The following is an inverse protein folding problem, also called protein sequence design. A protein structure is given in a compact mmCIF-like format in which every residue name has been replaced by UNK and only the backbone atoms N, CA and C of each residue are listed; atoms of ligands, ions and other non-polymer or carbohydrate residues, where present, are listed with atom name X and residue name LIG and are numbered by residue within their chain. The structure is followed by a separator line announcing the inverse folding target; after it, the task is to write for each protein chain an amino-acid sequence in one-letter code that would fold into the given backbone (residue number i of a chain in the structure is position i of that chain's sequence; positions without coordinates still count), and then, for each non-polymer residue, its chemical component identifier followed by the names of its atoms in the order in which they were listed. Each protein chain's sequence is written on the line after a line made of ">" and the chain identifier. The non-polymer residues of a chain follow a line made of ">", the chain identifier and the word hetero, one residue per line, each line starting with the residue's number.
data_IF_586136811002
#
_entry.id   IF_586136811002
#
_cell.length_a   1.000
_cell.length_b   1.000
_cell.length_c   1.000
_cell.angle_alpha   90.00
_cell.angle_beta   90.00
_cell.angle_gamma   90.00
#
_symmetry.space_group_name_H-M   'P 1'
#
loop_
_entity.id
_entity.type
_entity.pdbx_description
1 polymer ?
#
# COMPACT_ATOMS: atom_id res chain seq x y z
N UNK A 1 -35.33 -16.21 -3.08
CA UNK A 1 -34.84 -17.41 -3.60
C UNK A 1 -34.46 -17.65 -2.42
N UNK A 2 -34.70 -18.68 -1.31
CA UNK A 2 -33.92 -19.12 -0.27
C UNK A 2 -32.73 -20.21 -0.91
N UNK A 3 -31.72 -19.58 -0.57
CA UNK A 3 -30.74 -20.39 -0.85
C UNK A 3 -30.66 -21.48 1.04
N UNK A 4 -30.06 -22.76 0.65
CA UNK A 4 -29.75 -23.02 1.79
C UNK A 4 -28.30 -23.28 1.93
N UNK A 5 -28.27 -22.52 3.79
CA UNK A 5 -27.19 -22.32 4.32
C UNK A 5 -26.47 -23.21 4.00
N UNK A 6 -24.73 -22.98 3.80
CA UNK A 6 -23.34 -23.24 3.65
C UNK A 6 -23.40 -24.62 4.70
N UNK A 7 -23.09 -25.79 4.88
CA UNK A 7 -22.63 -27.26 5.53
C UNK A 7 -22.16 -26.38 6.97
N UNK A 8 -21.15 -25.56 7.00
CA UNK A 8 -20.54 -25.39 8.33
C UNK A 8 -20.88 -23.58 8.61
N UNK A 9 -22.29 -23.52 8.44
CA UNK A 9 -22.71 -22.43 8.87
C UNK A 9 -23.10 -22.70 10.14
N UNK A 10 -23.17 -21.96 10.83
CA UNK A 10 -23.72 -21.47 12.51
C UNK A 10 -24.70 -20.62 12.91
N UNK A 11 -25.91 -20.89 13.17
CA UNK A 11 -27.17 -20.18 13.11
C UNK A 11 -27.32 -19.69 13.89
N UNK A 12 -26.51 -19.58 15.05
CA UNK A 12 -26.06 -18.36 16.61
C UNK A 12 -25.10 -17.26 16.57
N UNK A 13 -25.40 -16.14 16.19
CA UNK A 13 -26.66 -15.83 17.39
C UNK A 13 -27.38 -15.37 16.01
N UNK A 14 -27.28 -15.33 14.56
CA UNK A 14 -27.88 -14.96 13.33
C UNK A 14 -28.43 -15.98 12.39
N UNK A 15 -29.57 -15.82 12.02
CA UNK A 15 -29.82 -17.22 11.59
C UNK A 15 -28.74 -16.55 9.41
N UNK A 16 -29.02 -17.95 8.54
CA UNK A 16 -28.39 -17.92 7.23
C UNK A 16 -29.42 -16.61 6.48
N UNK A 17 -28.76 -15.43 6.43
CA UNK A 17 -29.42 -14.72 5.62
C UNK A 17 -30.32 -13.46 6.54
N UNK A 18 -30.38 -13.97 7.42
CA UNK A 18 -31.50 -13.20 8.28
C UNK A 18 -30.58 -11.90 7.83
N UNK A 19 -32.02 -10.65 7.78
CA UNK A 19 -31.47 -9.64 7.57
C UNK A 19 -31.70 -8.59 8.84
N UNK A 20 -31.19 -8.04 9.60
CA UNK A 20 -31.15 -6.98 10.76
C UNK A 20 -31.03 -5.94 10.40
N UNK A 21 -30.73 -4.70 11.32
CA UNK A 21 -30.65 -3.43 11.37
C UNK A 21 -29.63 -3.09 12.76
N UNK A 22 -28.88 -2.22 12.29
CA UNK A 22 -27.73 -1.62 13.35
C UNK A 22 -27.06 0.01 13.11
N UNK A 23 -27.00 0.36 13.96
CA UNK A 23 -26.10 1.30 13.91
C UNK A 23 -24.23 0.87 13.72
N UNK A 24 -23.66 1.46 12.53
CA UNK A 24 -22.26 1.68 12.55
C UNK A 24 -21.15 2.28 13.30
N UNK A 25 -20.75 1.73 14.19
CA UNK A 25 -20.14 2.81 15.49
C UNK A 25 -18.68 3.41 14.44
N UNK A 26 -18.00 2.01 13.93
CA UNK A 26 -16.42 2.61 13.51
C UNK A 26 -16.76 1.90 12.08
N UNK A 27 -15.00 1.98 11.83
CA UNK A 27 -14.82 0.96 10.73
C UNK A 27 -13.41 0.24 10.97
N UNK A 28 -13.20 -1.09 10.49
CA UNK A 28 -12.18 -1.77 10.56
C UNK A 28 -10.99 -1.26 10.18
N UNK A 29 -9.73 -1.92 10.05
CA UNK A 29 -8.49 -1.49 9.23
C UNK A 29 -8.93 -2.28 7.56
N UNK A 30 -9.86 -2.99 7.92
CA UNK A 30 -10.10 -3.66 6.41
C UNK A 30 -11.31 -2.86 5.46
N UNK A 31 -11.67 -1.56 6.28
CA UNK A 31 -12.23 -0.94 5.98
C UNK A 31 -14.05 -1.60 5.81
N UNK A 32 -14.44 -1.88 6.61
CA UNK A 32 -15.77 -2.60 6.74
C UNK A 32 -16.10 -2.10 8.58
N UNK A 33 -17.86 -1.59 7.84
CA UNK A 33 -18.30 -0.63 9.03
C UNK A 33 -18.40 -2.24 10.20
N UNK A 34 -18.38 -1.50 11.60
CA UNK A 34 -18.70 -2.57 12.78
C UNK A 34 -19.73 -1.49 13.58
N UNK A 35 -21.04 -2.75 13.76
CA UNK A 35 -21.88 -1.97 14.81
C UNK A 35 -22.31 -3.09 15.86
N UNK A 36 -23.06 -2.81 16.70
CA UNK A 36 -23.67 -3.76 17.28
C UNK A 36 -25.09 -4.31 17.85
N UNK A 37 -25.01 -5.64 18.00
CA UNK A 37 -26.62 -5.53 18.73
C UNK A 37 -26.31 -6.44 19.91
N UNK A 38 -27.31 -5.95 21.00
CA UNK A 38 -27.01 -6.69 22.03
C UNK A 38 -25.39 -6.76 22.31
N UNK A 39 -24.45 -5.27 22.32
CA UNK A 39 -23.28 -6.08 22.71
C UNK A 39 -22.17 -7.21 22.00
N UNK A 40 -22.68 -8.23 20.63
CA UNK A 40 -22.35 -9.00 19.43
C UNK A 40 -21.87 -8.00 18.11
N UNK A 41 -20.91 -8.02 18.01
CA UNK A 41 -19.98 -7.67 16.58
C UNK A 41 -20.62 -7.75 15.39
N UNK A 42 -21.24 -7.09 14.43
CA UNK A 42 -21.45 -7.11 13.18
C UNK A 42 -20.41 -6.50 12.28
N UNK A 43 -19.76 -7.15 11.47
CA UNK A 43 -19.09 -6.22 10.49
C UNK A 43 -20.08 -6.19 9.27
N UNK A 44 -20.10 -4.84 8.76
CA UNK A 44 -21.18 -4.92 7.32
C UNK A 44 -20.01 -4.02 6.52
N UNK A 45 -19.70 -4.90 5.21
CA UNK A 45 -18.64 -4.07 4.02
C UNK A 45 -19.61 -2.94 3.51
N UNK A 46 -19.01 -1.65 3.33
CA UNK A 46 -19.13 -0.59 2.49
C UNK A 46 -20.29 0.49 2.96
N UNK A 47 -20.56 -0.09 4.52
CA UNK A 47 -21.35 0.86 6.02
C UNK A 47 -20.24 1.60 6.27
N UNK A 48 -20.64 3.40 6.71
CA UNK A 48 -19.80 4.12 7.52
C UNK A 48 -20.30 4.42 8.53
N UNK A 49 -19.51 4.71 9.45
CA UNK A 49 -19.83 5.52 10.99
C UNK A 49 -21.07 6.64 10.75
N UNK A 50 -21.72 6.10 11.73
CA UNK A 50 -22.87 6.97 11.80
C UNK A 50 -24.06 7.14 11.04
N UNK A 51 -23.81 5.54 10.80
CA UNK A 51 -25.06 5.03 9.25
C UNK A 51 -26.25 4.09 10.22
N UNK A 52 -27.27 4.32 9.96
CA UNK A 52 -28.35 3.16 10.09
C UNK A 52 -28.32 2.27 8.95
N UNK A 53 -28.14 0.92 9.03
CA UNK A 53 -28.41 0.21 7.92
C UNK A 53 -29.01 -0.97 8.05
N UNK A 54 -29.37 -1.71 6.99
CA UNK A 54 -29.79 -2.81 7.14
C UNK A 54 -28.92 -3.79 6.38
N UNK A 55 -28.60 -4.79 7.25
CA UNK A 55 -27.77 -6.19 6.90
C UNK A 55 -28.04 -7.43 6.68
N UNK A 56 -27.61 -7.97 5.84
CA UNK A 56 -28.07 -9.79 5.49
C UNK A 56 -26.60 -10.41 6.40
N UNK A 57 -26.95 -11.44 7.19
CA UNK A 57 -26.01 -12.42 8.09
C UNK A 57 -25.66 -13.43 6.90
N UNK A 58 -24.22 -13.50 6.41
CA UNK A 58 -23.81 -14.12 5.60
C UNK A 58 -22.86 -15.53 6.49
N UNK A 59 -22.27 -14.91 7.39
CA UNK A 59 -21.36 -15.67 8.36
C UNK A 59 -21.56 -15.35 9.39
N UNK A 60 -21.29 -16.23 10.66
CA UNK A 60 -21.50 -16.19 12.09
C UNK A 60 -19.95 -17.07 12.13
N UNK A 61 -19.20 -16.13 12.77
CA UNK A 61 -17.87 -16.35 13.51
C UNK A 61 -17.95 -16.83 14.97
N UNK A 62 -17.31 -17.08 16.15
CA UNK A 62 -16.88 -17.03 17.30
C UNK A 62 -17.55 -15.74 18.06
N UNK A 63 -16.70 -14.97 17.84
CA UNK A 63 -17.20 -13.57 18.56
C UNK A 63 -18.05 -12.15 17.49
N UNK A 64 -18.10 -12.65 16.35
CA UNK A 64 -18.53 -11.41 15.58
C UNK A 64 -19.51 -12.57 14.21
N UNK A 65 -20.27 -11.42 13.60
CA UNK A 65 -20.50 -12.28 12.46
C UNK A 65 -20.59 -10.84 11.44
N UNK A 66 -20.60 -11.47 10.09
CA UNK A 66 -20.07 -10.74 8.93
C UNK A 66 -21.79 -10.88 7.96
N UNK A 67 -21.54 -9.46 7.57
CA UNK A 67 -23.66 -9.34 6.92
C UNK A 67 -22.58 -8.68 5.54
N UNK A 68 -23.55 -8.69 4.47
CA UNK A 68 -23.93 -7.61 3.68
C UNK A 68 -24.31 -6.38 3.46
N UNK A 69 -24.48 -5.26 3.05
CA UNK A 69 -24.79 -4.37 2.80
C UNK A 69 -26.43 -4.22 2.10
N UNK A 70 -27.30 -4.28 2.40
CA UNK A 70 -28.73 -4.45 2.35
C UNK A 70 -29.07 -3.23 1.86
N UNK A 71 -29.24 -2.23 2.44
CA UNK A 71 -29.55 -0.90 2.06
C UNK A 71 -29.06 0.07 3.47
N UNK A 72 -28.54 1.24 2.66
CA UNK A 72 -28.62 2.15 3.82
C UNK A 72 -30.01 2.79 3.82
N UNK A 73 -29.98 3.20 5.52
CA UNK A 73 -31.54 3.83 5.79
C UNK A 73 -31.53 5.18 6.50
N UNK A 74 -30.16 5.42 7.19
CA UNK A 74 -29.65 6.76 7.45
C UNK A 74 -28.41 6.73 7.13
N UNK A 75 -27.69 7.35 5.74
CA UNK A 75 -26.66 7.74 5.13
C UNK A 75 -25.90 8.52 6.28
N UNK A 76 -24.36 8.41 6.28
CA UNK A 76 -23.87 9.35 7.09
C UNK A 76 -23.70 10.57 6.27
N UNK A 77 -23.08 12.25 6.45
CA UNK A 77 -22.99 13.22 5.92
C UNK A 77 -21.67 12.98 5.05
N UNK A 78 -20.97 12.29 5.55
CA UNK A 78 -19.28 11.68 4.54
C UNK A 78 -20.12 10.86 3.39
N UNK A 79 -20.88 10.20 3.06
CA UNK A 79 -21.81 9.54 2.09
C UNK A 79 -21.17 9.94 0.67
N UNK A 80 -21.04 9.80 -0.17
CA UNK A 80 -20.79 9.95 -1.53
C UNK A 80 -20.81 9.09 -2.25
N UNK A 81 -21.29 9.13 -3.66
CA UNK A 81 -21.62 8.56 -4.79
C UNK A 81 -20.29 7.69 -5.24
N UNK A 82 -19.92 6.75 -5.10
CA UNK A 82 -19.09 5.98 -5.90
C UNK A 82 -18.97 6.42 -7.43
N UNK A 83 -17.45 6.85 -7.85
CA UNK A 83 -16.94 7.20 -8.71
C UNK A 83 -17.11 6.10 -10.31
N UNK A 84 -16.99 4.59 -9.71
CA UNK A 84 -16.75 3.20 -10.42
C UNK A 84 -18.11 2.74 -10.51
N UNK A 85 -18.85 2.03 -11.65
CA UNK A 85 -20.18 1.71 -11.62
C UNK A 85 -19.61 -0.24 -11.01
N UNK A 86 -18.20 -0.15 -10.99
CA UNK A 86 -18.07 -1.87 -10.32
C UNK A 86 -17.96 -1.81 -8.90
N UNK A 87 -17.83 -0.35 -8.08
CA UNK A 87 -17.37 -0.38 -6.70
C UNK A 87 -18.73 -1.20 -5.93
N UNK A 88 -18.21 -1.97 -4.74
CA UNK A 88 -19.22 -3.09 -4.39
C UNK A 88 -18.56 -4.53 -4.81
N UNK A 89 -18.16 -4.40 -5.80
CA UNK A 89 -18.45 -5.89 -6.61
C UNK A 89 -16.69 -6.44 -6.63
N UNK A 90 -16.34 -5.40 -7.61
CA UNK A 90 -14.72 -5.33 -7.57
C UNK A 90 -14.30 -5.23 -6.09
N UNK A 91 -12.89 -6.54 -5.81
CA UNK A 91 -12.11 -6.11 -4.88
C UNK A 91 -11.09 -4.97 -5.04
N UNK A 92 -11.04 -3.89 -5.72
CA UNK A 92 -9.96 -3.20 -6.00
C UNK A 92 -10.44 -1.77 -4.99
N UNK A 93 -11.47 -1.46 -4.53
CA UNK A 93 -11.84 -0.17 -3.87
C UNK A 93 -12.41 -0.46 -2.52
N UNK A 94 -12.11 0.24 -1.69
CA UNK A 94 -13.01 0.06 -0.29
C UNK A 94 -13.82 1.45 0.11
N UNK A 95 -13.27 2.78 -0.40
CA UNK A 95 -13.69 3.63 -0.09
C UNK A 95 -13.93 4.51 -0.71
N UNK A 96 -14.25 4.30 -2.38
CA UNK A 96 -15.57 5.29 -3.08
C UNK A 96 -16.54 6.12 -2.49
N UNK A 97 -17.08 5.39 -1.76
CA UNK A 97 -18.59 5.90 -1.30
C UNK A 97 -18.18 6.45 -0.04
N UNK A 98 -17.04 6.90 0.61
CA UNK A 98 -16.43 7.79 1.46
C UNK A 98 -15.85 9.37 1.17
N UNK A 99 -16.59 10.52 1.76
CA UNK A 99 -15.82 11.50 0.96
C UNK A 99 -14.13 11.68 1.26
N UNK A 100 -13.78 12.44 0.53
CA UNK A 100 -12.12 11.90 0.53
C UNK A 100 -11.18 12.21 1.70
N UNK A 101 -11.27 13.52 2.51
CA UNK A 101 -10.99 14.03 3.48
C UNK A 101 -11.19 13.00 4.94
N UNK A 102 -12.52 12.28 5.12
CA UNK A 102 -12.44 11.27 5.50
C UNK A 102 -11.81 10.25 5.35
N UNK A 103 -11.60 9.75 4.15
CA UNK A 103 -10.54 8.66 4.26
C UNK A 103 -9.23 9.31 4.61
N UNK A 104 -8.73 10.35 4.29
CA UNK A 104 -7.81 10.68 5.27
C UNK A 104 -7.58 10.34 6.62
N UNK A 105 -8.38 11.51 7.46
CA UNK A 105 -9.08 11.55 8.52
C UNK A 105 -9.20 9.49 9.27
N UNK A 106 -9.68 8.88 8.28
CA UNK A 106 -9.77 7.43 8.68
C UNK A 106 -8.54 6.39 8.78
N UNK A 107 -7.81 7.13 7.86
CA UNK A 107 -6.18 6.97 7.78
C UNK A 107 -4.98 7.11 8.70
N UNK A 108 -5.37 8.60 8.90
CA UNK A 108 -4.78 8.88 10.00
C UNK A 108 -5.04 8.15 11.57
N UNK A 109 -6.59 7.99 11.66
CA UNK A 109 -7.39 7.70 12.99
C UNK A 109 -6.43 5.80 13.00
N UNK A 110 -6.93 5.27 11.90
CA UNK A 110 -6.41 3.85 12.29
C UNK A 110 -4.35 3.45 12.44
N UNK A 111 -3.87 4.82 12.12
CA UNK A 111 -2.16 4.62 12.39
C UNK A 111 -2.33 4.93 14.02
N UNK A 112 -3.18 5.79 14.83
CA UNK A 112 -2.97 6.27 15.67
C UNK A 112 -3.79 5.10 16.68
N UNK A 113 -4.53 4.20 16.19
CA UNK A 113 -5.72 3.75 16.91
C UNK A 113 -4.16 2.55 16.87
N UNK A 114 -3.00 1.51 16.33
CA UNK A 114 -2.31 0.69 16.07
C UNK A 114 -1.27 1.08 16.37
N UNK A 115 -0.72 2.39 17.00
CA UNK A 115 0.03 2.62 17.76
C UNK A 115 -0.63 2.63 19.52
N UNK A 116 -1.26 3.24 19.64
CA UNK A 116 -1.55 2.66 20.56
C UNK A 116 -2.24 1.31 21.71
N UNK A 117 -2.63 0.58 20.69
CA UNK A 117 -3.14 -1.31 20.95
C UNK A 117 -1.91 -1.79 20.82
N UNK A 118 -0.79 -1.80 19.95
CA UNK A 118 0.28 -2.42 19.63
C UNK A 118 1.84 -2.06 20.17
N UNK A 119 2.04 -0.26 21.02
CA UNK A 119 2.94 0.31 21.36
C UNK A 119 3.06 0.68 22.42
N UNK A 120 1.81 0.79 22.89
CA UNK A 120 1.15 1.43 24.21
C UNK A 120 1.11 2.89 24.52
N UNK A 121 1.30 3.41 22.79
CA UNK A 121 1.84 5.00 22.61
C UNK A 121 0.52 5.45 21.88
N UNK A 122 0.52 6.74 23.28
CA UNK A 122 -0.33 7.65 22.61
C UNK A 122 -0.17 9.10 22.39
N UNK A 123 0.60 9.23 21.26
CA UNK A 123 1.13 10.13 20.77
C UNK A 123 0.24 10.94 19.84
N UNK A 124 0.22 12.34 19.44
CA UNK A 124 -0.06 12.63 18.01
C UNK A 124 0.40 11.70 16.97
N UNK A 125 -0.69 11.76 15.76
CA UNK A 125 -0.07 11.05 14.59
C UNK A 125 -0.57 12.54 13.47
N UNK A 126 0.23 12.88 13.11
CA UNK A 126 0.04 13.87 11.29
C UNK A 126 -0.98 13.20 10.88
N UNK A 127 -1.59 14.80 10.16
CA UNK A 127 -2.62 14.21 9.43
C UNK A 127 -2.07 13.67 7.73
N UNK A 128 -3.13 12.99 7.60
CA UNK A 128 -2.39 11.90 6.63
C UNK A 128 -2.53 12.62 5.06
N UNK A 129 -1.74 13.03 4.71
CA UNK A 129 -0.84 13.47 3.20
C UNK A 129 -1.73 12.85 2.11
N UNK A 130 -2.62 13.48 2.02
CA UNK A 130 -3.00 13.71 0.58
C UNK A 130 -2.38 13.28 -0.91
N UNK A 131 -3.16 12.47 -1.78
CA UNK A 131 -2.34 12.49 -3.23
C UNK A 131 -2.91 14.19 -3.77
N UNK A 132 -1.95 14.39 -4.94
CA UNK A 132 -2.64 15.88 -5.45
C UNK A 132 -4.07 15.15 -6.72
N UNK A 133 -3.67 13.72 -7.08
CA UNK A 133 -4.74 13.05 -7.92
C UNK A 133 -5.47 11.82 -7.16
N UNK A 134 -6.50 12.07 -7.08
CA UNK A 134 -7.51 10.68 -6.69
C UNK A 134 -7.91 9.63 -7.19
N UNK A 135 -8.29 10.48 -8.60
CA UNK A 135 -8.38 9.23 -9.89
C UNK A 135 -7.05 9.37 -10.78
N UNK A 136 -7.51 8.06 -11.47
CA UNK A 136 -6.53 8.36 -12.67
C UNK A 136 -4.91 8.39 -12.13
N UNK A 137 -4.99 8.03 -10.79
CA UNK A 137 -3.62 8.36 -10.25
C UNK A 137 -2.57 6.62 -10.41
N UNK A 138 -3.16 5.63 -10.81
CA UNK A 138 -2.53 4.45 -11.17
C UNK A 138 -2.00 4.25 -11.73
N UNK A 139 -0.54 3.99 -12.11
CA UNK A 139 0.09 3.87 -13.28
C UNK A 139 0.60 2.48 -13.86
N UNK A 140 0.08 1.19 -13.00
CA UNK A 140 0.10 0.24 -13.02
C UNK A 140 -1.01 -1.03 -12.65
N UNK A 141 -1.64 -1.55 -13.51
CA UNK A 141 -3.01 -1.88 -13.30
C UNK A 141 -2.25 -3.97 -13.96
N UNK A 142 -2.92 -4.67 -13.08
CA UNK A 142 -2.88 -6.14 -13.75
C UNK A 142 -4.34 -7.37 -14.03
N UNK A 143 -4.83 -6.75 -15.06
CA UNK A 143 -6.46 -7.24 -15.04
C UNK A 143 -5.54 -8.78 -15.33
N UNK A 144 -6.78 -10.19 -14.85
CA UNK A 144 -6.77 -11.63 -15.03
C UNK A 144 -7.91 -11.83 -15.56
N UNK A 145 -7.58 -12.82 -16.66
CA UNK A 145 -8.48 -13.48 -17.46
C UNK A 145 -8.73 -15.19 -16.87
N UNK A 146 -9.59 -15.87 -16.63
CA UNK A 146 -9.26 -17.80 -16.73
C UNK A 146 -8.63 -18.23 -17.95
N UNK A 147 -8.92 -19.91 -17.85
CA UNK A 147 -8.53 -20.38 -18.95
C UNK A 147 -9.86 -20.35 -19.92
N UNK A 148 -9.33 -20.25 -21.12
CA UNK A 148 -10.16 -20.15 -22.05
C UNK A 148 -11.43 -21.45 -22.25
N UNK A 149 -12.57 -20.96 -22.55
CA UNK A 149 -13.50 -22.29 -23.12
C UNK A 149 -13.42 -22.36 -24.25
N UNK A 150 -13.00 -23.02 -25.07
CA UNK A 150 -13.41 -23.47 -26.91
C UNK A 150 -13.03 -22.42 -27.32
N UNK A 151 -11.82 -21.71 -26.55
CA UNK A 151 -10.78 -20.44 -27.58
C UNK A 151 -11.53 -19.33 -26.97
N UNK A 152 -12.63 -19.20 -25.92
CA UNK A 152 -13.89 -18.13 -25.65
C UNK A 152 -12.90 -17.56 -24.28
N UNK A 153 -12.58 -16.25 -24.21
CA UNK A 153 -12.10 -15.39 -23.03
C UNK A 153 -13.37 -14.68 -22.28
N UNK A 154 -13.84 -15.21 -21.36
CA UNK A 154 -14.55 -14.48 -21.28
C UNK A 154 -14.56 -12.98 -20.13
N UNK A 155 -14.32 -13.34 -18.95
CA UNK A 155 -13.85 -11.84 -18.07
C UNK A 155 -12.68 -11.50 -18.38
N UNK A 156 -12.45 -10.27 -17.97
CA UNK A 156 -10.64 -9.81 -18.02
C UNK A 156 -11.26 -8.56 -17.12
N UNK A 157 -10.10 -9.05 -15.79
CA UNK A 157 -10.68 -8.12 -14.80
C UNK A 157 -9.86 -8.09 -13.56
N UNK A 158 -10.52 -8.15 -12.88
CA UNK A 158 -9.75 -8.50 -11.16
C UNK A 158 -10.79 -9.41 -9.94
N UNK A 159 -10.19 -9.45 -8.95
CA UNK A 159 -11.25 -10.49 -7.98
C UNK A 159 -12.04 -9.96 -7.50
N UNK A 160 -13.40 -10.61 -7.67
CA UNK A 160 -14.59 -9.68 -6.98
C UNK A 160 -14.51 -9.97 -5.41
N UNK A 161 -15.09 -8.95 -4.78
CA UNK A 161 -14.96 -8.71 -3.46
C UNK A 161 -15.75 -10.40 -2.74
N UNK A 162 -14.63 -10.51 -1.36
CA UNK A 162 -15.05 -11.38 -0.96
C UNK A 162 -14.96 -12.89 -1.47
N UNK A 163 -15.09 -12.97 -2.97
CA UNK A 163 -15.09 -14.00 -3.58
C UNK A 163 -13.23 -14.52 -3.76
N UNK A 164 -13.03 -15.84 -3.24
CA UNK A 164 -11.73 -16.04 -4.06
C UNK A 164 -11.27 -16.32 -5.94
N UNK A 165 -12.73 -17.04 -6.22
CA UNK A 165 -12.26 -17.32 -7.58
C UNK A 165 -13.74 -17.30 -8.74
N UNK A 166 -13.57 -15.50 -8.22
CA UNK A 166 -14.55 -14.90 -9.41
C UNK A 166 -14.23 -13.70 -9.99
N UNK A 167 -14.27 -13.26 -11.14
CA UNK A 167 -13.20 -12.35 -11.79
C UNK A 167 -14.77 -11.46 -12.37
N UNK A 168 -14.57 -10.13 -11.83
CA UNK A 168 -15.66 -9.18 -12.50
C UNK A 168 -14.94 -8.82 -13.58
N UNK A 169 -15.66 -8.50 -14.83
CA UNK A 169 -15.13 -8.26 -16.04
C UNK A 169 -15.13 -6.77 -16.22
N UNK A 170 -13.73 -6.10 -16.20
CA UNK A 170 -13.29 -4.25 -15.92
C UNK A 170 -12.81 -4.21 -17.19
N UNK A 171 -14.02 -3.13 -17.84
CA UNK A 171 -13.87 -2.43 -19.05
C UNK A 171 -13.12 -1.32 -18.59
N UNK A 172 -13.27 -0.29 -18.07
CA UNK A 172 -12.94 0.93 -17.68
C UNK A 172 -12.04 0.67 -15.96
N UNK A 173 -11.30 1.33 -15.55
CA UNK A 173 -10.57 1.60 -14.03
C UNK A 173 -10.56 3.07 -13.69
N UNK A 174 -11.38 3.73 -12.90
CA UNK A 174 -10.55 4.67 -12.65
C UNK A 174 -10.18 5.60 -12.03
N UNK A 175 -9.57 4.64 -11.38
CA UNK A 175 -7.92 4.88 -10.44
C UNK A 175 -7.08 4.82 -11.65
N UNK A 176 -6.74 3.86 -12.59
CA UNK A 176 -6.13 3.61 -13.47
C UNK A 176 -5.79 5.16 -14.47
N UNK A 177 -4.44 5.51 -14.57
CA UNK A 177 -4.53 6.42 -15.57
C UNK A 177 -5.22 6.11 -16.97
N UNK A 178 -5.40 7.34 -17.27
CA UNK A 178 -6.10 7.65 -18.76
C UNK A 178 -5.45 6.87 -19.52
N UNK A 179 -4.23 6.99 -20.31
CA UNK A 179 -3.80 5.54 -21.19
C UNK A 179 -3.58 4.55 -20.81
N UNK A 180 -4.36 4.05 -19.51
CA UNK A 180 -4.63 2.47 -19.52
C UNK A 180 -5.79 2.45 -19.77
N UNK A 181 -6.87 3.11 -19.62
CA UNK A 181 -8.39 3.13 -19.87
C UNK A 181 -8.39 3.47 -21.61
N UNK A 182 -7.30 3.62 -22.20
CA UNK A 182 -7.64 4.51 -23.69
C UNK A 182 -7.20 3.25 -24.50
N UNK A 183 -6.05 2.48 -23.55
CA UNK A 183 -5.79 1.25 -24.80
C UNK A 183 -6.38 -0.06 -23.98
N UNK A 184 -7.17 0.00 -22.87
CA UNK A 184 -7.41 -1.32 -22.44
C UNK A 184 -8.74 -1.89 -23.98
N UNK A 185 -9.35 -1.16 -24.11
CA UNK A 185 -10.71 -2.17 -25.07
C UNK A 185 -9.95 -2.89 -26.21
N UNK A 186 -9.01 -1.88 -26.96
CA UNK A 186 -7.96 -2.82 -27.53
C UNK A 186 -7.58 -3.67 -27.61
N UNK A 187 -6.88 -3.96 -26.39
CA UNK A 187 -5.81 -5.40 -25.49
C UNK A 187 -6.67 -6.19 -25.21
N UNK A 188 -8.13 -5.50 -24.36
CA UNK A 188 -9.27 -7.07 -24.27
C UNK A 188 -9.31 -7.29 -25.56
N UNK A 189 -9.76 -7.01 -26.79
CA UNK A 189 -9.98 -7.22 -27.91
C UNK A 189 -9.33 -8.25 -28.65
N UNK A 190 -7.70 -7.92 -28.06
CA UNK A 190 -6.68 -8.62 -29.13
C UNK A 190 -6.66 -9.89 -27.91
N UNK A 191 -6.73 -9.69 -26.99
CA UNK A 191 -6.85 -11.03 -25.90
C UNK A 191 -7.86 -12.05 -26.25
N UNK A 192 -8.69 -11.41 -26.67
CA UNK A 192 -9.98 -12.61 -26.82
C UNK A 192 -9.51 -13.05 -28.24
N UNK A 193 -9.44 -12.27 -29.28
CA UNK A 193 -8.82 -12.75 -30.79
C UNK A 193 -7.85 -13.73 -30.59
N UNK A 194 -6.69 -13.85 -29.48
CA UNK A 194 -5.95 -15.03 -29.68
C UNK A 194 -6.26 -15.95 -28.10
N UNK A 195 -7.81 -16.12 -27.89
CA UNK A 195 -8.23 -16.91 -26.74
C UNK A 195 -7.66 -18.76 -27.15
N UNK A 196 -7.71 -18.97 -28.53
CA UNK A 196 -7.51 -20.32 -28.47
C UNK A 196 -5.90 -20.77 -28.56
N UNK A 197 -4.90 -19.21 -28.39
CA UNK A 197 -3.20 -19.64 -28.28
C UNK A 197 -3.35 -20.00 -27.05
N UNK A 198 -4.08 -19.57 -25.56
CA UNK A 198 -4.15 -19.51 -24.17
C UNK A 198 -4.50 -20.83 -23.70
N UNK A 199 -3.87 -21.21 -23.12
CA UNK A 199 -4.05 -23.00 -22.58
C UNK A 199 -4.14 -22.75 -20.79
N UNK A 200 -4.03 -22.20 -20.30
CA UNK A 200 -4.40 -21.58 -18.81
C UNK A 200 -4.79 -19.70 -18.72
N UNK A 201 -5.81 -19.65 -18.01
CA UNK A 201 -5.69 -18.20 -17.48
C UNK A 201 -4.56 -17.48 -17.51
N UNK A 202 -4.20 -16.21 -17.59
CA UNK A 202 -3.27 -15.37 -17.73
C UNK A 202 -3.52 -13.73 -16.86
N UNK A 203 -2.49 -13.52 -16.50
CA UNK A 203 -2.39 -11.78 -16.21
C UNK A 203 -1.84 -11.10 -17.01
N UNK A 204 -2.97 -9.92 -17.39
CA UNK A 204 -2.20 -8.78 -18.35
C UNK A 204 -1.47 -7.66 -17.85
N UNK A 205 0.06 -7.63 -17.87
CA UNK A 205 0.29 -6.44 -17.62
C UNK A 205 0.25 -5.14 -18.00
N UNK A 206 -0.45 -3.95 -17.76
CA UNK A 206 -0.38 -2.28 -17.93
C UNK A 206 0.33 -1.79 -17.29
N UNK A 207 1.44 -1.00 -17.69
CA UNK A 207 1.58 -0.03 -16.76
C UNK A 207 1.76 1.25 -17.70
N UNK A 208 1.54 2.70 -17.80
CA UNK A 208 1.06 3.63 -17.94
C UNK A 208 3.40 4.11 -18.00
N UNK A 209 3.53 4.97 -19.02
CA UNK A 209 5.12 5.09 -19.14
C UNK A 209 5.55 6.31 -20.27
N UNK A 210 5.45 7.32 -19.91
CA UNK A 210 5.70 7.88 -21.04
C UNK A 210 4.97 7.96 -22.27
N UNK A 211 3.92 8.55 -21.84
CA UNK A 211 2.64 8.32 -22.72
C UNK A 211 2.27 7.43 -23.40
N UNK A 212 2.42 6.34 -23.33
CA UNK A 212 2.17 5.01 -23.26
C UNK A 212 2.40 4.00 -22.81
N UNK A 213 1.24 2.49 -23.18
CA UNK A 213 1.07 1.60 -21.88
C UNK A 213 1.88 0.43 -22.22
N UNK A 214 3.37 0.14 -21.61
CA UNK A 214 3.72 -0.78 -21.66
C UNK A 214 3.47 -2.36 -20.85
N UNK A 215 3.38 -3.37 -21.98
CA UNK A 215 2.83 -4.85 -21.77
C UNK A 215 4.06 -5.73 -21.46
N UNK A 216 4.90 -5.57 -21.81
CA UNK A 216 5.85 -6.56 -21.43
C UNK A 216 6.35 -6.19 -20.63
N UNK A 217 6.61 -7.36 -19.71
CA UNK A 217 7.05 -7.72 -18.02
C UNK A 217 8.55 -7.20 -18.32
N UNK A 218 9.35 -7.43 -19.09
CA UNK A 218 10.57 -7.40 -19.11
C UNK A 218 11.41 -6.22 -20.11
N UNK A 219 10.15 -5.19 -20.63
CA UNK A 219 10.55 -3.81 -21.40
C UNK A 219 11.05 -2.56 -20.05
N UNK A 220 11.80 -2.14 -20.55
CA UNK A 220 11.71 -0.70 -19.69
C UNK A 220 10.52 0.45 -19.70
N UNK A 221 10.44 0.77 -18.54
CA UNK A 221 9.50 1.66 -17.95
C UNK A 221 10.40 2.81 -17.34
N UNK A 222 9.83 4.04 -17.89
CA UNK A 222 10.39 5.33 -17.34
C UNK A 222 9.23 5.83 -16.22
N UNK A 223 9.85 6.46 -14.99
CA UNK A 223 9.20 7.46 -14.24
C UNK A 223 9.96 8.69 -13.55
N UNK A 224 9.57 9.38 -13.66
CA UNK A 224 10.06 10.67 -13.24
C UNK A 224 9.66 11.62 -11.65
N UNK A 225 10.50 11.66 -10.66
CA UNK A 225 10.00 12.09 -9.38
C UNK A 225 10.37 13.03 -9.06
N UNK A 226 10.22 14.26 -8.59
CA UNK A 226 10.92 14.95 -9.25
C UNK A 226 11.98 15.50 -10.07
N UNK A 227 13.30 16.17 -9.95
CA UNK A 227 13.80 15.68 -10.57
C UNK A 227 15.02 14.89 -11.55
N UNK A 228 14.19 13.63 -10.78
CA UNK A 228 15.44 12.19 -10.83
C UNK A 228 14.22 11.00 -11.90
N UNK A 229 14.62 11.11 -12.95
CA UNK A 229 14.50 9.53 -13.91
C UNK A 229 14.93 8.10 -13.33
N UNK A 230 13.86 7.28 -13.41
CA UNK A 230 14.36 6.30 -12.85
C UNK A 230 13.48 5.61 -14.00
N UNK A 231 14.68 4.18 -14.38
CA UNK A 231 14.25 2.72 -15.15
C UNK A 231 13.93 1.93 -14.62
N UNK A 232 13.43 1.14 -14.53
CA UNK A 232 12.90 -0.50 -14.40
C UNK A 232 11.84 -1.28 -14.72
N UNK A 233 12.55 -2.50 -14.62
CA UNK A 233 11.53 -3.52 -15.58
C UNK A 233 9.79 -3.40 -15.51
N UNK A 234 9.05 -2.91 -16.82
CA UNK A 234 7.41 -3.34 -16.54
C UNK A 234 7.03 -4.36 -15.34
N UNK A 235 7.15 -5.42 -15.51
CA UNK A 235 6.68 -5.63 -14.56
C UNK A 235 7.43 -5.99 -13.29
N UNK A 236 8.34 -5.22 -12.59
CA UNK A 236 8.52 -5.13 -11.63
C UNK A 236 7.96 -3.77 -10.47
N UNK A 237 8.42 -4.09 -9.01
CA UNK A 237 7.48 -2.73 -8.49
C UNK A 237 8.43 -1.21 -8.71
N UNK A 238 7.58 -0.47 -8.56
CA UNK A 238 7.60 0.68 -8.49
C UNK A 238 7.10 1.22 -7.95
N UNK A 239 6.37 2.66 -7.23
CA UNK A 239 5.48 2.96 -6.89
C UNK A 239 4.27 3.54 -7.75
N UNK A 240 3.14 3.06 -7.50
CA UNK A 240 1.98 3.36 -8.74
C UNK A 240 1.52 4.51 -8.78
N UNK A 241 1.11 5.56 -7.73
CA UNK A 241 0.94 6.73 -7.53
C UNK A 241 1.85 7.56 -7.79
N UNK A 242 2.37 8.20 -9.06
CA UNK A 242 3.60 9.10 -9.46
C UNK A 242 3.39 9.99 -8.26
N UNK A 243 1.62 10.85 -8.35
CA UNK A 243 1.14 12.18 -8.15
C UNK A 243 1.83 12.81 -6.61
N UNK A 244 2.19 11.56 -5.98
CA UNK A 244 2.15 12.12 -4.64
C UNK A 244 3.76 11.70 -4.29
N UNK A 245 4.62 10.76 -5.31
CA UNK A 245 5.97 10.89 -4.58
C UNK A 245 6.70 11.90 -4.62
N UNK A 246 6.85 13.12 -5.34
CA UNK A 246 7.59 14.15 -5.40
C UNK A 246 7.44 14.71 -3.29
N UNK A 247 6.30 14.87 -3.21
CA UNK A 247 6.22 14.87 -1.61
C UNK A 247 6.50 14.19 -0.98
N UNK A 248 6.00 12.78 -1.04
CA UNK A 248 6.84 11.83 -0.23
C UNK A 248 7.95 11.61 -0.15
N UNK A 249 8.57 11.97 -1.20
CA UNK A 249 10.28 11.65 -1.32
C UNK A 249 10.96 12.81 -0.31
N UNK A 250 10.27 14.10 -1.03
CA UNK A 250 10.69 15.46 -0.39
C UNK A 250 10.36 14.95 0.95
N UNK A 251 9.88 14.86 2.17
CA UNK A 251 9.54 14.65 3.59
C UNK A 251 10.43 13.70 4.06
N UNK A 252 10.87 12.25 3.40
CA UNK A 252 11.63 11.31 3.62
C UNK A 252 12.77 12.07 3.58
N UNK A 253 13.23 12.86 2.71
CA UNK A 253 14.41 13.45 3.13
C UNK A 253 14.70 14.75 3.90
N UNK A 254 14.03 15.52 4.48
CA UNK A 254 13.32 16.60 5.17
C UNK A 254 13.72 15.66 6.61
N UNK A 255 13.16 14.82 6.76
CA UNK A 255 13.38 14.13 8.11
C UNK A 255 14.62 13.35 8.45
N UNK A 256 15.26 13.03 6.99
CA UNK A 256 17.10 12.18 7.25
C UNK A 256 17.71 13.39 7.48
N UNK A 257 17.71 14.69 6.62
CA UNK A 257 18.36 15.56 6.97
C UNK A 257 18.40 16.79 8.41
N UNK A 258 16.71 16.04 9.35
CA UNK A 258 16.63 17.44 10.57
C UNK A 258 17.65 17.37 11.18
N UNK A 259 18.56 16.62 11.37
CA UNK A 259 19.55 16.55 12.48
C UNK A 259 20.95 16.85 12.30
N UNK A 260 20.90 16.96 10.36
CA UNK A 260 22.29 17.38 9.71
C UNK A 260 23.00 16.36 9.80
N UNK A 261 22.19 15.05 9.16
CA UNK A 261 23.16 13.99 8.81
C UNK A 261 23.52 14.43 7.24
N UNK A 262 24.97 14.36 7.43
CA UNK A 262 25.87 13.98 5.89
C UNK A 262 25.90 13.09 4.99
N UNK A 263 25.74 11.71 5.51
CA UNK A 263 25.74 10.60 5.28
C UNK A 263 24.11 9.95 5.37
N UNK A 264 23.62 8.96 3.78
CA UNK A 264 22.17 8.52 3.58
C UNK A 264 22.81 6.87 3.67
N UNK A 265 22.36 6.21 4.16
CA UNK A 265 21.86 4.90 3.92
C UNK A 265 20.45 4.14 3.50
N UNK A 266 20.22 3.97 2.19
CA UNK A 266 18.70 3.55 1.47
C UNK A 266 18.88 2.11 1.59
N UNK A 267 18.72 1.51 2.75
CA UNK A 267 18.47 -0.02 2.73
C UNK A 267 16.68 -0.38 2.07
N UNK A 268 17.01 -1.86 1.63
CA UNK A 268 15.64 -2.38 0.66
C UNK A 268 15.77 -1.37 -0.31
N UNK A 269 16.62 -0.69 -1.07
CA UNK A 269 16.69 0.83 -1.84
C UNK A 269 16.08 -0.02 -3.35
N UNK A 270 15.54 -1.05 -3.79
CA UNK A 270 15.09 -1.64 -4.85
C UNK A 270 15.96 -0.80 -6.50
N UNK A 271 14.75 0.07 -7.01
CA UNK A 271 15.84 0.58 -8.03
C UNK A 271 15.92 2.26 -7.54
N UNK A 272 16.12 1.90 -6.28
CA UNK A 272 16.61 3.36 -5.63
C UNK A 272 15.91 4.43 -5.66
N UNK A 273 14.76 4.57 -5.24
CA UNK A 273 13.51 5.50 -5.38
C UNK A 273 14.18 6.93 -4.11
N UNK A 274 14.61 6.63 -2.54
CA UNK A 274 15.16 7.27 -1.77
C UNK A 274 16.25 7.92 -1.62
N UNK A 275 17.26 7.04 -1.78
CA UNK A 275 18.90 7.07 -2.18
C UNK A 275 18.96 7.90 -3.46
N UNK A 276 18.75 7.88 -4.66
CA UNK A 276 18.47 8.40 -5.76
C UNK A 276 17.77 10.06 -5.81
N UNK A 277 16.83 10.05 -5.25
CA UNK A 277 15.40 11.24 -4.94
C UNK A 277 16.50 12.41 -4.23
N UNK A 278 17.07 11.78 -3.29
CA UNK A 278 18.30 12.22 -2.14
C UNK A 278 19.49 12.62 -2.44
N UNK A 279 19.69 12.15 -3.23
CA UNK A 279 21.48 12.39 -3.35
C UNK A 279 22.14 13.62 -3.42
N UNK A 280 21.61 14.59 -3.98
CA UNK A 280 22.10 15.70 -4.03
C UNK A 280 22.06 16.64 -2.70
N UNK A 281 21.08 16.47 -2.14
CA UNK A 281 21.09 16.52 -0.20
C UNK A 281 21.99 16.32 0.35
N UNK A 282 23.10 14.92 0.16
CA UNK A 282 23.69 14.07 1.00
C UNK A 282 25.29 14.50 0.63
N UNK A 283 26.19 14.61 1.50
CA UNK A 283 27.81 14.36 0.89
C UNK A 283 28.12 12.47 0.05
N UNK A 284 27.29 11.69 0.55
CA UNK A 284 27.48 10.53 0.39
C UNK A 284 26.16 9.90 0.46
N UNK A 285 25.82 8.64 -0.21
CA UNK A 285 24.52 7.88 -0.17
C UNK A 285 24.74 6.05 -0.86
N UNK A 286 24.51 5.78 0.54
CA UNK A 286 24.91 4.08 -0.06
C UNK A 286 23.35 3.31 -0.27
N UNK A 287 23.10 2.94 -1.55
CA UNK A 287 22.12 2.15 -1.73
C UNK A 287 22.53 0.73 -0.96
N UNK A 288 21.71 -0.27 -0.76
CA UNK A 288 21.97 -1.70 0.07
C UNK A 288 20.64 -1.93 -0.44
N UNK A 289 20.80 -3.20 -1.36
CA UNK A 289 19.79 -4.51 -1.81
C UNK A 289 20.30 -5.86 -1.80
N UNK A 290 19.24 -6.75 -1.15
CA UNK A 290 19.67 -7.80 -1.40
C UNK A 290 18.95 -9.01 -2.53
N UNK A 291 18.47 -8.00 -3.79
CA UNK A 291 18.31 -8.31 -4.90
C UNK A 291 18.78 -7.96 -5.99
N UNK A 292 20.00 -8.77 -6.27
CA UNK A 292 20.89 -8.14 -7.61
C UNK A 292 20.35 -7.40 -8.82
N UNK A 293 19.31 -7.61 -9.28
CA UNK A 293 18.82 -6.96 -10.29
C UNK A 293 17.86 -5.55 -10.03
N UNK A 294 17.98 -5.37 -8.77
CA UNK A 294 17.35 -4.20 -7.91
C UNK A 294 17.94 -2.91 -8.00
N UNK A 295 19.46 -3.79 -7.54
CA UNK A 295 20.84 -3.18 -7.66
C UNK A 295 21.88 -2.33 -8.54
N UNK A 296 21.48 -3.29 -9.54
CA UNK A 296 21.51 -3.01 -10.84
C UNK A 296 20.86 -2.00 -11.56
N UNK A 297 19.31 -1.87 -11.43
CA UNK A 297 19.27 -0.94 -11.92
C UNK A 297 18.97 0.42 -10.92
N UNK A 298 19.38 0.19 -9.54
CA UNK A 298 19.78 1.63 -8.90
C UNK A 298 21.03 1.92 -9.45
N UNK A 299 22.14 1.03 -9.59
CA UNK A 299 23.64 1.86 -10.51
C UNK A 299 23.18 2.18 -12.39
N UNK A 300 22.08 1.67 -12.75
CA UNK A 300 21.95 2.43 -13.95
C UNK A 300 20.89 3.38 -13.83
N UNK A 301 20.46 3.96 -12.86
CA UNK A 301 19.52 5.17 -12.83
C UNK A 301 20.28 6.13 -12.12
N UNK A 302 21.24 5.33 -10.89
CA UNK A 302 22.05 6.85 -10.74
C UNK A 302 23.33 7.25 -11.43
N UNK A 303 24.03 6.56 -12.72
CA UNK A 303 24.61 6.74 -13.69
C UNK A 303 23.76 7.72 -14.89
N UNK A 304 22.28 7.19 -15.05
CA UNK A 304 21.17 7.83 -16.04
C UNK A 304 20.86 9.46 -15.47
N UNK A 305 21.23 9.65 -14.44
CA UNK A 305 21.00 11.07 -13.56
C UNK A 305 22.00 11.20 -13.47
N UNK A 306 23.36 11.17 -13.51
CA UNK A 306 24.76 11.84 -13.32
C UNK A 306 25.17 11.54 -11.78
N UNK A 307 24.14 10.87 -11.16
CA UNK A 307 24.65 10.60 -9.33
C UNK A 307 25.95 10.15 -9.04
N UNK A 308 27.09 11.15 -8.77
CA UNK A 308 28.38 10.20 -8.83
C UNK A 308 28.81 10.46 -7.23
N UNK A 309 27.83 10.42 -6.43
CA UNK A 309 28.15 10.37 -4.61
C UNK A 309 27.23 9.18 -4.16
N UNK A 310 26.79 8.46 -5.19
CA UNK A 310 25.96 7.52 -4.78
C UNK A 310 26.37 6.05 -5.24
N UNK A 311 26.90 5.58 -3.78
CA UNK A 311 27.29 3.82 -3.79
C UNK A 311 26.26 2.92 -3.71
N UNK A 312 26.00 1.74 -4.78
CA UNK A 312 24.84 0.81 -4.78
C UNK A 312 25.52 -0.69 -4.19
N UNK A 313 25.25 -1.18 -3.34
CA UNK A 313 25.79 -2.44 -2.48
C UNK A 313 24.75 -3.20 -2.82
N UNK A 314 25.10 -4.76 -3.21
CA UNK A 314 24.69 -6.24 -2.96
C UNK A 314 24.76 -6.99 -2.05
N UNK A 315 24.17 -6.68 -0.91
CA UNK A 315 24.25 -7.23 0.65
C UNK A 315 23.62 -8.72 0.75
N UNK A 316 23.86 -9.36 1.28
CA UNK A 316 23.12 -10.59 1.62
C UNK A 316 22.40 -9.91 3.36
N UNK A 317 20.94 -10.05 3.29
CA UNK A 317 20.27 -9.67 4.63
C UNK A 317 20.97 -9.85 5.76
N UNK A 318 22.03 -10.92 6.15
CA UNK A 318 22.88 -10.51 7.25
C UNK A 318 24.18 -9.99 7.44
N UNK A 319 24.02 -9.25 6.24
CA UNK A 319 25.64 -8.51 6.16
C UNK A 319 25.08 -6.84 5.41
N UNK A 320 24.21 -6.31 5.69
CA UNK A 320 23.51 -4.95 5.26
C UNK A 320 25.18 -3.68 5.35
N UNK A 321 25.27 -3.56 6.16
CA UNK A 321 26.36 -2.22 6.98
C UNK A 321 27.41 -3.14 7.10
N UNK A 322 27.66 -4.06 7.08
CA UNK A 322 29.23 -4.65 7.01
C UNK A 322 30.52 -3.87 5.85
N UNK A 323 29.76 -3.21 4.61
CA UNK A 323 30.70 -2.74 3.91
C UNK A 323 30.45 -0.96 3.78
N UNK A 324 29.32 -0.38 4.57
CA UNK A 324 28.89 0.78 4.94
C UNK A 324 30.24 1.48 5.69
N UNK A 325 30.65 2.47 5.35
CA UNK A 325 32.01 3.47 5.66
C UNK A 325 31.37 4.67 6.55
N UNK A 326 30.52 4.62 6.61
CA UNK A 326 29.96 5.91 7.12
C UNK A 326 30.05 6.17 8.76
N UNK A 327 30.06 7.50 9.26
CA UNK A 327 30.62 7.51 10.47
C UNK A 327 28.63 7.93 11.01
N UNK A 328 28.12 6.64 11.87
CA UNK A 328 26.78 6.24 11.96
C UNK A 328 26.56 7.82 12.68
N UNK A 329 26.68 8.58 13.72
CA UNK A 329 26.93 9.71 14.10
C UNK A 329 26.05 10.95 13.27
N UNK A 330 26.68 10.66 12.27
CA UNK A 330 26.17 11.83 10.92
C UNK A 330 25.29 11.16 9.83
N UNK A 331 25.02 9.71 9.97
CA UNK A 331 24.01 9.03 9.02
C UNK A 331 22.96 8.83 9.43
N UNK A 332 21.88 9.40 8.47
CA UNK A 332 20.31 9.16 8.49
C UNK A 332 20.30 7.53 7.76
N UNK A 333 19.25 6.22 8.17
CA UNK A 333 18.75 5.45 7.31
C UNK A 333 17.65 5.66 7.32
N UNK A 334 17.24 5.47 5.56
CA UNK A 334 15.66 4.90 5.39
C UNK A 334 15.87 4.10 5.36
N UNK A 335 14.10 3.12 5.63
CA UNK A 335 14.21 1.89 5.35
C UNK A 335 12.68 1.73 4.74
N UNK A 336 12.68 0.84 3.60
CA UNK A 336 11.74 0.59 3.01
C UNK A 336 11.15 -0.94 2.83
N UNK A 337 11.06 -1.56 3.84
CA UNK A 337 10.90 -3.35 3.79
C UNK A 337 9.32 -3.81 3.00
N UNK A 338 9.55 -5.02 2.77
CA UNK A 338 8.51 -5.62 2.31
C UNK A 338 6.96 -5.25 3.20
N UNK A 339 6.15 -5.63 2.83
CA UNK A 339 4.58 -5.70 3.94
C UNK A 339 4.95 -6.50 5.19
N UNK A 340 5.80 -7.66 5.07
CA UNK A 340 6.30 -8.51 6.08
C UNK A 340 6.78 -7.50 7.75
N UNK A 341 7.34 -5.93 7.33
CA UNK A 341 8.43 -5.10 8.34
C UNK A 341 9.95 -5.77 7.76
N UNK A 342 10.94 -5.77 8.76
CA UNK A 342 12.09 -6.05 8.76
C UNK A 342 12.38 -7.07 9.60
N UNK A 343 13.08 -8.14 9.17
CA UNK A 343 13.94 -8.93 9.89
C UNK A 343 14.74 -8.75 11.03
N UNK A 344 14.51 -9.35 11.90
CA UNK A 344 15.25 -10.01 13.54
C UNK A 344 16.64 -8.97 13.30
N UNK A 345 17.09 -9.77 12.21
CA UNK A 345 18.54 -10.07 11.83
C UNK A 345 19.09 -8.72 11.50
N UNK A 346 18.36 -7.86 11.04
CA UNK A 346 18.61 -6.56 9.85
C UNK A 346 18.28 -5.53 11.25
N UNK A 347 17.09 -5.50 11.61
CA UNK A 347 17.09 -4.73 12.98
C UNK A 347 18.21 -4.67 14.11
N UNK A 348 18.83 -6.17 14.41
CA UNK A 348 19.82 -6.11 15.06
C UNK A 348 21.11 -5.34 14.10
N UNK A 349 21.58 -5.33 13.42
CA UNK A 349 22.23 -4.95 12.35
C UNK A 349 22.15 -3.20 12.30
N UNK A 350 20.88 -2.91 12.50
CA UNK A 350 20.33 -1.63 11.87
C UNK A 350 20.52 -0.78 13.50
N UNK A 351 20.76 -1.47 14.68
CA UNK A 351 20.77 -0.91 16.03
C UNK A 351 22.63 -0.93 16.17
N UNK A 352 23.08 -1.81 15.70
CA UNK A 352 24.72 -1.91 16.09
C UNK A 352 25.33 -1.00 14.79
N UNK A 353 24.91 -0.69 13.93
CA UNK A 353 25.50 0.51 13.17
C UNK A 353 25.10 1.56 13.81
N UNK A 354 23.66 1.48 14.39
CA UNK A 354 23.27 3.02 15.32
C UNK A 354 23.30 4.12 14.70
N UNK A 355 22.80 4.28 13.48
CA UNK A 355 22.42 5.33 12.98
C UNK A 355 21.88 6.75 13.63
N UNK A 356 22.31 8.11 12.83
CA UNK A 356 21.67 9.48 13.71
C UNK A 356 20.17 9.60 14.02
N UNK A 357 19.94 9.32 12.47
CA UNK A 357 18.43 8.64 12.81
C UNK A 357 17.98 7.62 11.96
N UNK A 358 16.69 7.10 11.51
CA UNK A 358 16.11 5.97 11.29
C UNK A 358 14.47 6.84 10.61
N UNK A 359 14.25 6.73 9.11
CA UNK A 359 13.39 7.24 8.86
C UNK A 359 12.72 5.87 8.35
N UNK A 360 11.84 5.35 9.01
CA UNK A 360 10.83 3.85 8.64
C UNK A 360 9.78 4.13 7.76
N UNK A 361 9.79 4.04 6.48
CA UNK A 361 9.04 3.79 5.45
C UNK A 361 8.02 2.65 5.35
N UNK A 362 6.46 2.63 5.78
CA UNK A 362 6.30 0.95 5.91
C UNK A 362 4.59 0.94 4.74
N UNK A 363 4.22 0.09 4.26
CA UNK A 363 3.14 0.53 3.70
C UNK A 363 1.93 -0.95 4.41
N UNK A 364 2.61 -1.41 5.28
CA UNK A 364 1.71 -1.88 6.55
C UNK A 364 2.12 -1.23 8.49
N UNK A 365 1.18 -0.66 8.01
CA UNK A 365 1.52 0.25 9.80
C UNK A 365 1.94 -1.05 10.99
N UNK A 366 1.27 -1.59 11.01
CA UNK A 366 0.94 -2.78 12.52
C UNK A 366 2.38 -3.37 11.88
N UNK A 367 2.67 -3.78 11.09
CA UNK A 367 4.24 -4.49 10.93
C UNK A 367 5.34 -3.23 11.69
N UNK A 368 5.35 -2.11 10.81
CA UNK A 368 6.15 -1.19 11.47
C UNK A 368 6.33 -1.00 12.87
N UNK A 369 4.59 -1.12 13.27
CA UNK A 369 4.43 -0.55 14.79
C UNK A 369 5.42 -1.80 15.59
N UNK A 370 5.35 -3.26 15.67
CA UNK A 370 5.77 -4.46 15.93
C UNK A 370 7.33 -3.92 15.79
N UNK A 371 8.17 -3.45 14.53
CA UNK A 371 9.34 -3.42 14.44
C UNK A 371 9.78 -2.06 15.69
N UNK A 372 8.99 -1.26 15.86
CA UNK A 372 9.23 0.11 16.20
C UNK A 372 9.24 -0.39 17.74
N UNK A 373 8.47 -1.24 18.50
CA UNK A 373 9.20 -1.74 19.58
C UNK A 373 10.24 -2.22 19.90
N UNK A 374 10.53 -3.05 19.06
CA UNK A 374 11.97 -3.41 19.23
C UNK A 374 13.18 -2.37 19.10
N UNK A 375 13.18 -1.10 18.60
CA UNK A 375 14.21 -0.34 17.85
C UNK A 375 13.45 0.63 19.02
N UNK A 376 12.63 0.51 19.90
CA UNK A 376 12.41 1.64 21.16
C UNK A 376 13.32 1.26 22.14
N UNK A 377 13.48 -0.20 22.76
CA UNK A 377 13.51 -1.06 23.19
C UNK A 377 15.18 -0.92 23.17
N UNK A 378 15.22 -0.59 22.55
CA UNK A 378 16.75 -0.51 21.56
C UNK A 378 17.86 0.81 21.65
N UNK A 379 16.78 1.77 22.01
CA UNK A 379 17.45 3.18 22.67
C UNK A 379 17.11 4.23 21.38
N UNK A 380 15.80 3.84 20.41
CA UNK A 380 15.46 4.57 19.33
C UNK A 380 14.13 5.37 20.21
N UNK A 381 13.88 7.17 19.84
CA UNK A 381 12.81 7.23 20.09
C UNK A 381 11.96 7.96 18.98
N UNK A 382 10.49 7.57 18.98
CA UNK A 382 9.82 8.47 18.15
C UNK A 382 9.41 9.81 17.82
N UNK A 383 9.92 10.29 17.08
CA UNK A 383 9.74 11.94 17.02
C UNK A 383 8.56 11.79 16.65
N UNK A 384 7.90 11.28 15.24
CA UNK A 384 6.36 11.60 14.54
C UNK A 384 6.27 10.78 13.68
N UNK A 385 5.56 10.51 13.39
CA UNK A 385 5.02 9.58 11.96
C UNK A 385 4.00 10.20 11.13
N UNK A 386 4.01 10.33 10.16
CA UNK A 386 3.22 10.82 9.04
C UNK A 386 2.78 9.63 7.56
N UNK A 387 1.66 9.49 7.84
CA UNK A 387 0.98 8.75 7.16
C UNK A 387 1.02 9.12 5.59
N UNK A 388 0.71 8.50 4.30
CA UNK A 388 0.41 9.24 3.12
C UNK A 388 -0.75 8.24 2.38
N UNK A 389 -1.09 8.89 1.70
CA UNK A 389 -2.64 8.84 0.82
C UNK A 389 -1.64 7.91 -0.60
N UNK A 390 -1.08 7.01 -1.01
CA UNK A 390 -0.73 6.27 -2.45
C UNK A 390 -1.94 5.62 -2.76
N UNK A 391 -2.45 5.58 -1.96
CA UNK A 391 -3.77 4.43 -2.56
C UNK A 391 -5.11 5.12 -2.34
N UNK A 392 -5.27 6.01 -2.95
CA UNK A 392 -6.95 6.89 -2.67
C UNK A 392 -7.94 5.94 -2.92
N UNK A 393 -8.99 6.11 -2.37
CA UNK A 393 -10.24 5.05 -2.24
C UNK A 393 -10.12 3.49 -1.95
N UNK A 394 -8.59 3.38 -1.59
CA UNK A 394 -8.38 2.10 -0.75
C UNK A 394 -8.50 1.86 0.90
N UNK A 395 -8.20 1.12 1.64
CA UNK A 395 -7.61 1.03 2.99
C UNK A 395 -6.31 1.24 3.15
N UNK A 396 -5.72 0.99 1.84
CA UNK A 396 -4.12 1.14 2.41
C UNK A 396 -4.19 2.18 2.99
N UNK A 397 -2.94 2.31 3.29
CA UNK A 397 -1.84 3.87 3.84
C UNK A 397 -0.41 3.19 4.18
N UNK A 398 0.36 4.14 3.41
CA UNK A 398 1.35 4.43 3.71
C UNK A 398 2.03 5.16 4.87
N UNK A 399 3.04 5.18 5.72
CA UNK A 399 3.20 6.05 6.76
C UNK A 399 5.23 6.19 6.71
N UNK A 400 5.35 7.47 7.20
CA UNK A 400 7.23 7.44 7.32
C UNK A 400 7.38 7.64 9.13
N UNK A 401 7.82 6.84 9.53
CA UNK A 401 8.15 6.77 11.25
C UNK A 401 9.38 7.57 11.23
N UNK A 402 9.49 8.75 11.95
CA UNK A 402 11.12 9.16 12.25
C UNK A 402 11.44 8.86 13.45
N UNK A 403 12.36 8.05 13.46
CA UNK A 403 13.29 7.55 14.97
C UNK A 403 14.45 8.24 14.85
N UNK A 404 14.64 8.88 16.30
CA UNK A 404 15.98 9.13 16.50
C UNK A 404 16.52 8.68 18.03
N UNK A 405 17.91 8.48 17.74
CA UNK A 405 18.83 7.65 18.96
C UNK A 405 18.59 8.49 20.32
N UNK A 406 18.20 7.89 21.22
CA UNK A 406 18.23 8.38 22.79
C UNK A 406 19.42 8.99 23.29
N UNK A 407 19.73 10.65 23.60
CA UNK A 407 20.91 11.06 23.85
C UNK A 407 21.14 10.36 25.32
N UNK A 408 22.74 9.67 25.27
CA UNK A 408 23.73 9.45 26.00
C UNK A 408 23.37 10.07 27.79
N UNK A 409 22.56 9.48 28.43
CA UNK A 409 22.59 10.55 29.44
C UNK A 409 23.71 10.26 30.31
N UNK A 410 24.84 10.66 30.45
CA UNK A 410 26.10 10.73 30.96
C UNK A 410 26.31 10.21 32.59
#
# INVERSE_FOLDING_TARGET
>A
MNQRPPKKFVPTPFGYHQEIELRIDSLTNLGAGVGRVDGWVVFVAYALPGERVRTRIFRNDKNCSQGDLVKVLEASPDRVEPGCGLFGICGGCQYQHLAYPQQLAWKTRQVRELLKHMAGEEREVNFCESSEQIWNYRSKITPHFEQPRDGVVAEIGFLATGRRNTLVDVETCPIAMSEINEALPEIRADVRTRGKQFKRGATILLRATQGRVERNPKAVARERVGDVDFDFLAGEFFQNNPFILPKFTAYVGEMALAAGAKYLVDAYCGSGLFGLSLAKRFEQVAGVEVNEAGADWARRNAQLNGLENVIVMTASAEAIFAEVDFPAGETAVVIDPPRKGCTPEFLEQLVNFGPQRIIYVSCDPATQVRDYKYLRDSGYLMEEIQPFDLFPHTRHVETVMVLAKRPKIG
#
